data_IF_907837751970
#
_entry.id   IF_907837751970
#
_cell.length_a   1.000
_cell.length_b   1.000
_cell.length_c   1.000
_cell.angle_alpha   90.00
_cell.angle_beta   90.00
_cell.angle_gamma   90.00
#
_symmetry.space_group_name_H-M   'P 1'
#
loop_
_entity.id
_entity.type
_entity.pdbx_description
1 polymer ?
#
# COMPACT_ATOMS: atom_id res chain seq x y z
N UNK A 1 49.88 -96.84 9.55
CA UNK A 1 49.02 -96.19 9.08
C UNK A 1 48.11 -94.94 9.91
N UNK A 2 49.37 -93.75 8.76
CA UNK A 2 49.13 -92.23 9.60
C UNK A 2 47.87 -92.03 8.87
N UNK A 3 47.61 -91.12 10.32
CA UNK A 3 46.38 -89.98 9.53
C UNK A 3 46.58 -88.85 8.86
N UNK A 4 45.85 -88.74 7.62
CA UNK A 4 46.01 -87.58 6.93
C UNK A 4 45.63 -86.27 7.55
N UNK A 5 46.48 -85.30 7.79
CA UNK A 5 45.72 -83.88 7.67
C UNK A 5 45.12 -83.02 7.18
N UNK A 6 43.88 -82.20 7.71
CA UNK A 6 43.29 -81.91 7.05
C UNK A 6 43.66 -80.83 6.04
N UNK A 7 43.25 -80.15 5.01
CA UNK A 7 43.33 -79.10 3.82
C UNK A 7 43.50 -77.81 4.71
N UNK A 8 44.37 -77.11 4.04
CA UNK A 8 44.42 -76.08 4.43
C UNK A 8 43.00 -74.66 4.31
N UNK A 9 43.55 -73.49 5.04
CA UNK A 9 41.94 -72.43 5.19
C UNK A 9 41.27 -72.24 3.77
N UNK A 10 39.77 -72.45 3.60
CA UNK A 10 39.08 -72.41 2.68
C UNK A 10 39.46 -71.03 1.80
N UNK A 11 39.91 -71.11 1.01
CA UNK A 11 39.67 -69.53 -0.36
C UNK A 11 39.23 -69.27 -0.36
N UNK A 12 37.35 -69.41 -0.44
CA UNK A 12 36.22 -69.36 -0.53
C UNK A 12 35.83 -68.05 0.75
N UNK A 13 36.41 -68.31 2.12
CA UNK A 13 36.37 -67.29 2.81
C UNK A 13 37.08 -66.41 3.04
N UNK A 14 38.40 -65.97 1.99
CA UNK A 14 39.25 -65.02 2.18
C UNK A 14 38.23 -64.22 1.27
N UNK A 15 37.95 -64.74 0.36
CA UNK A 15 37.35 -63.84 -0.30
C UNK A 15 35.64 -63.71 -0.43
N UNK A 16 35.06 -63.80 0.12
CA UNK A 16 33.88 -63.68 0.95
C UNK A 16 33.97 -62.65 1.94
N UNK A 17 35.32 -62.64 2.84
CA UNK A 17 35.59 -61.10 3.86
C UNK A 17 36.12 -59.97 3.26
N UNK A 18 36.62 -60.58 2.57
CA UNK A 18 37.59 -58.99 1.07
C UNK A 18 35.99 -58.37 0.51
N UNK A 19 35.27 -58.80 0.25
CA UNK A 19 34.22 -58.53 -0.38
C UNK A 19 33.32 -57.55 0.77
N UNK A 20 33.13 -58.04 1.77
CA UNK A 20 32.72 -57.41 3.08
C UNK A 20 32.88 -56.17 3.70
N UNK A 21 34.36 -56.73 3.40
CA UNK A 21 35.15 -55.26 3.91
C UNK A 21 35.06 -53.44 2.92
N UNK A 22 35.09 -54.30 1.24
CA UNK A 22 35.07 -53.55 0.44
C UNK A 22 33.58 -52.54 0.70
N UNK A 23 32.28 -53.62 0.75
CA UNK A 23 30.92 -52.88 1.22
C UNK A 23 31.13 -52.23 2.48
N UNK A 24 31.85 -52.26 3.70
CA UNK A 24 31.58 -51.73 4.66
C UNK A 24 32.01 -50.26 4.81
N UNK A 25 33.25 -50.47 3.40
CA UNK A 25 34.13 -48.93 3.67
C UNK A 25 33.57 -48.51 2.55
N UNK A 26 32.65 -48.86 1.29
CA UNK A 26 32.10 -48.18 0.99
C UNK A 26 30.75 -47.44 1.49
N UNK A 27 29.99 -48.17 2.16
CA UNK A 27 29.03 -47.91 3.00
C UNK A 27 29.43 -46.49 4.22
N UNK A 28 30.69 -46.77 4.65
CA UNK A 28 31.04 -45.38 5.30
C UNK A 28 31.73 -44.60 4.43
N UNK A 29 31.97 -44.44 3.40
CA UNK A 29 32.24 -43.14 2.39
C UNK A 29 31.23 -42.45 1.72
N UNK A 30 30.16 -43.30 1.80
CA UNK A 30 28.84 -42.75 1.34
C UNK A 30 28.26 -41.84 2.53
N UNK A 31 28.49 -43.05 3.86
CA UNK A 31 27.43 -42.07 5.02
C UNK A 31 28.70 -40.80 5.40
N UNK A 32 29.86 -40.46 5.41
CA UNK A 32 30.47 -39.76 5.58
C UNK A 32 30.53 -38.40 4.61
N UNK A 33 30.40 -38.83 3.23
CA UNK A 33 29.71 -38.02 2.50
C UNK A 33 28.04 -37.42 2.30
N UNK A 34 27.47 -38.65 2.70
CA UNK A 34 26.07 -37.91 3.37
C UNK A 34 25.92 -36.58 4.77
N UNK A 35 27.07 -36.91 5.75
CA UNK A 35 27.40 -36.04 6.73
C UNK A 35 27.77 -34.76 6.53
N UNK A 36 28.57 -35.15 5.51
CA UNK A 36 29.46 -33.77 4.94
C UNK A 36 28.58 -32.82 4.53
N UNK A 37 27.27 -33.74 3.19
CA UNK A 37 25.99 -32.86 2.80
C UNK A 37 25.23 -32.66 4.16
N UNK A 38 25.02 -32.98 4.74
CA UNK A 38 24.34 -32.58 5.81
C UNK A 38 24.61 -31.40 6.76
N UNK A 39 25.75 -31.79 7.04
CA UNK A 39 26.96 -30.56 7.23
C UNK A 39 26.66 -28.84 6.92
N UNK A 40 26.91 -29.50 5.60
CA UNK A 40 26.91 -28.06 4.81
C UNK A 40 25.59 -27.54 4.39
N UNK A 41 24.91 -28.14 4.60
CA UNK A 41 23.45 -27.54 4.55
C UNK A 41 23.39 -27.09 5.73
N UNK A 42 23.10 -27.90 7.19
CA UNK A 42 23.11 -27.16 8.05
C UNK A 42 23.93 -25.29 8.25
N UNK A 43 25.22 -25.43 7.82
CA UNK A 43 25.63 -24.24 7.85
C UNK A 43 25.08 -23.26 6.59
N UNK A 44 24.58 -23.56 5.63
CA UNK A 44 23.82 -22.85 5.08
C UNK A 44 22.74 -22.37 5.38
N UNK A 45 22.08 -23.17 6.55
CA UNK A 45 21.17 -22.14 7.57
C UNK A 45 20.98 -21.21 8.56
N UNK A 46 22.50 -21.23 8.36
CA UNK A 46 22.97 -20.07 9.33
C UNK A 46 22.87 -18.96 9.29
N UNK A 47 22.88 -18.90 7.89
CA UNK A 47 22.56 -17.44 6.55
C UNK A 47 21.37 -17.78 6.05
N UNK A 48 20.37 -16.92 6.56
CA UNK A 48 19.24 -17.21 5.58
C UNK A 48 18.74 -16.69 4.30
N UNK A 49 19.90 -15.88 4.03
CA UNK A 49 20.00 -15.48 3.00
C UNK A 49 20.46 -16.48 1.84
N UNK A 50 21.26 -17.55 2.22
CA UNK A 50 21.88 -18.63 1.59
C UNK A 50 20.63 -19.40 1.47
N UNK A 51 19.70 -19.56 1.74
CA UNK A 51 18.63 -20.73 1.76
C UNK A 51 17.87 -20.62 0.74
N UNK A 52 17.10 -21.68 -0.20
CA UNK A 52 16.52 -22.29 -1.26
C UNK A 52 15.69 -20.87 -1.01
N UNK A 53 15.27 -21.25 -0.03
CA UNK A 53 13.13 -20.60 0.51
C UNK A 53 13.85 -19.15 0.39
N UNK A 54 14.71 -18.31 0.58
CA UNK A 54 14.97 -17.07 0.71
C UNK A 54 15.41 -16.45 -0.71
N UNK A 55 16.16 -17.25 -1.40
CA UNK A 55 16.65 -17.30 -2.76
C UNK A 55 15.47 -17.79 -3.71
N UNK A 56 14.52 -18.21 -3.92
CA UNK A 56 13.46 -18.24 -4.44
C UNK A 56 12.64 -17.41 -3.97
N UNK A 57 12.23 -17.07 -2.80
CA UNK A 57 11.12 -15.59 -2.75
C UNK A 57 11.68 -14.15 -3.08
N UNK A 58 12.99 -13.88 -2.77
CA UNK A 58 13.87 -12.95 -3.42
C UNK A 58 14.65 -13.06 -3.96
N UNK A 59 14.62 -14.02 -4.74
CA UNK A 59 15.49 -13.82 -6.22
C UNK A 59 16.78 -13.19 -6.84
N UNK A 60 17.39 -12.83 -5.75
CA UNK A 60 18.71 -11.87 -5.70
C UNK A 60 20.23 -12.66 -6.32
N UNK A 61 20.03 -12.76 -7.68
CA UNK A 61 21.25 -13.24 -8.19
C UNK A 61 21.70 -12.99 -8.91
N UNK A 62 22.25 -11.20 -8.90
CA UNK A 62 22.60 -10.42 -9.83
C UNK A 62 23.95 -9.59 -8.63
N UNK A 63 24.83 -9.63 -9.03
CA UNK A 63 25.79 -8.46 -8.75
C UNK A 63 25.52 -6.81 -8.55
N UNK A 64 25.12 -6.38 -7.77
CA UNK A 64 24.80 -5.00 -7.64
C UNK A 64 25.75 -3.57 -8.13
N UNK A 65 27.27 -4.41 -8.06
CA UNK A 65 27.85 -3.58 -8.22
C UNK A 65 27.90 -3.04 -10.15
N UNK A 66 27.09 -3.71 -10.65
CA UNK A 66 27.01 -3.52 -12.13
C UNK A 66 25.89 -2.63 -12.45
N UNK A 67 26.22 -1.84 -13.68
CA UNK A 67 24.94 -0.94 -13.92
C UNK A 67 23.90 -1.92 -14.77
N UNK A 68 24.11 -2.57 -15.64
CA UNK A 68 23.32 -3.61 -16.40
C UNK A 68 22.25 -4.65 -15.39
N UNK A 69 23.09 -5.06 -14.52
CA UNK A 69 22.62 -5.59 -13.31
C UNK A 69 21.51 -4.80 -12.87
N UNK A 70 21.88 -3.96 -12.20
CA UNK A 70 20.67 -2.61 -11.14
C UNK A 70 19.32 -2.64 -12.25
N UNK A 71 19.67 -2.20 -13.30
CA UNK A 71 18.49 -1.96 -14.44
C UNK A 71 17.93 -3.60 -14.73
N UNK A 72 18.29 -4.75 -14.72
CA UNK A 72 17.75 -5.71 -15.05
C UNK A 72 17.08 -5.77 -13.23
N UNK A 73 17.37 -5.82 -12.28
CA UNK A 73 16.63 -5.91 -11.11
C UNK A 73 15.24 -4.87 -10.46
N UNK A 74 15.59 -3.53 -10.96
CA UNK A 74 15.09 -2.84 -11.25
C UNK A 74 13.83 -3.43 -12.09
N UNK A 75 13.64 -4.07 -13.55
CA UNK A 75 12.64 -4.50 -14.44
C UNK A 75 12.17 -5.94 -13.63
N UNK A 76 12.64 -6.60 -13.24
CA UNK A 76 12.50 -7.60 -12.68
C UNK A 76 11.95 -7.45 -11.11
N UNK A 77 11.75 -6.71 -10.01
CA UNK A 77 10.84 -6.30 -8.75
C UNK A 77 9.95 -5.43 -9.04
N UNK A 78 8.85 -6.05 -8.81
CA UNK A 78 7.46 -5.11 -9.03
C UNK A 78 8.03 -3.16 -7.96
N UNK A 79 8.21 -3.99 -6.82
CA UNK A 79 8.99 -2.91 -6.04
C UNK A 79 9.71 -1.64 -6.81
N UNK A 80 10.74 -2.27 -6.81
CA UNK A 80 11.82 -1.17 -7.60
C UNK A 80 11.67 -1.00 -9.01
N UNK A 81 10.58 -1.71 -9.54
CA UNK A 81 9.76 -1.22 -11.15
C UNK A 81 8.94 -0.15 -10.55
N UNK A 82 8.38 0.17 -9.79
CA UNK A 82 7.55 1.33 -8.68
C UNK A 82 8.20 2.71 -8.80
N UNK A 83 9.57 2.16 -8.01
CA UNK A 83 10.28 3.24 -7.48
C UNK A 83 11.12 3.86 -8.86
N UNK A 84 11.75 5.35 -8.75
CA UNK A 84 12.70 5.69 -9.51
C UNK A 84 14.39 4.93 -9.19
N UNK A 85 14.61 4.96 -10.12
CA UNK A 85 16.20 4.25 -10.37
C UNK A 85 16.79 5.07 -9.90
N UNK A 86 17.04 6.32 -9.73
CA UNK A 86 17.82 7.73 -9.53
C UNK A 86 17.26 8.74 -8.67
N UNK A 87 17.52 8.57 -7.78
CA UNK A 87 17.02 9.81 -6.65
C UNK A 87 17.90 11.12 -6.46
N UNK A 88 17.42 12.02 -6.25
CA UNK A 88 18.46 13.35 -5.36
C UNK A 88 18.32 13.42 -4.36
N UNK A 89 20.02 13.21 -3.69
CA UNK A 89 20.09 12.93 -2.53
C UNK A 89 19.76 13.98 -1.56
N UNK A 90 19.10 15.15 -2.06
CA UNK A 90 18.69 16.02 -1.54
C UNK A 90 17.30 15.96 -1.19
N UNK A 91 16.75 15.45 -2.00
CA UNK A 91 15.34 15.19 -1.60
C UNK A 91 14.56 14.14 -1.20
N UNK A 92 15.79 13.45 -0.81
CA UNK A 92 15.46 12.20 0.78
C UNK A 92 15.41 12.64 1.67
N UNK A 93 16.10 14.44 1.98
CA UNK A 93 15.89 14.57 3.56
C UNK A 93 14.55 14.82 4.21
N UNK A 94 15.12 14.15 5.16
CA UNK A 94 13.16 14.42 5.60
C UNK A 94 12.74 16.13 5.91
N UNK A 95 14.02 16.64 6.58
CA UNK A 95 13.67 18.25 6.55
C UNK A 95 13.62 18.59 5.14
N UNK A 96 12.99 17.81 3.66
CA UNK A 96 12.34 18.63 2.74
C UNK A 96 11.14 18.67 2.66
N UNK A 97 10.83 16.77 2.64
CA UNK A 97 9.73 16.77 2.37
C UNK A 97 8.36 16.35 3.44
N UNK A 98 9.09 16.35 4.99
CA UNK A 98 8.37 15.95 6.11
C UNK A 98 8.37 14.79 5.99
N UNK A 99 8.44 13.90 5.06
CA UNK A 99 8.06 12.73 5.09
C UNK A 99 6.11 12.62 4.58
N UNK A 100 5.55 13.78 4.78
CA UNK A 100 4.04 13.74 4.03
C UNK A 100 3.32 12.98 3.56
N UNK A 101 3.85 12.99 1.90
CA UNK A 101 2.66 11.70 1.02
C UNK A 101 2.50 10.24 1.85
N UNK A 102 4.07 10.11 2.72
CA UNK A 102 3.96 8.85 2.39
C UNK A 102 3.47 8.88 4.04
N UNK A 103 3.61 9.31 4.90
CA UNK A 103 2.49 9.09 6.12
C UNK A 103 1.10 9.23 5.83
N UNK A 104 0.62 9.98 5.19
CA UNK A 104 -0.59 10.04 4.24
C UNK A 104 -1.07 8.87 3.50
N UNK A 105 -0.05 8.30 3.07
CA UNK A 105 -0.47 6.98 2.35
C UNK A 105 -0.58 5.41 2.72
N UNK A 106 0.47 5.58 4.31
CA UNK A 106 0.09 4.80 5.40
C UNK A 106 -0.86 4.95 5.86
N UNK A 107 -1.26 6.31 6.37
CA UNK A 107 -2.55 6.45 7.13
C UNK A 107 -3.88 6.12 6.08
N UNK A 108 -4.13 5.84 5.03
CA UNK A 108 -4.53 5.33 3.79
C UNK A 108 -4.75 3.75 4.14
N UNK A 109 -3.91 3.01 4.29
CA UNK A 109 -3.80 1.67 4.75
C UNK A 109 -4.17 1.30 5.98
N UNK A 110 -3.98 2.48 6.60
CA UNK A 110 -4.44 1.91 8.61
C UNK A 110 -6.01 2.29 7.91
N UNK A 111 -6.45 2.96 7.58
CA UNK A 111 -7.99 3.30 7.06
C UNK A 111 -8.72 2.29 6.74
N UNK A 112 -7.84 1.52 5.22
CA UNK A 112 -8.31 0.42 4.61
C UNK A 112 -8.77 -0.89 5.71
N UNK A 113 -7.68 -0.97 6.30
CA UNK A 113 -7.65 -2.09 7.60
C UNK A 113 -8.45 -1.67 8.04
N UNK A 114 -8.44 -1.18 9.14
CA UNK A 114 -9.31 -0.46 9.87
C UNK A 114 -10.76 -0.66 9.92
N UNK A 115 -11.24 0.05 8.61
CA UNK A 115 -12.80 -0.12 7.66
C UNK A 115 -13.42 -1.36 7.46
N UNK A 116 -12.18 -2.16 6.87
CA UNK A 116 -12.78 -3.52 6.52
C UNK A 116 -13.29 -4.36 7.94
N UNK A 117 -12.46 -4.20 9.10
CA UNK A 117 -12.88 -4.57 10.10
C UNK A 117 -14.19 -3.61 10.61
N UNK A 118 -14.09 -2.64 10.55
CA UNK A 118 -15.46 -2.47 10.82
C UNK A 118 -16.32 -3.04 10.44
N UNK A 119 -16.83 -3.36 9.14
CA UNK A 119 -17.61 -3.31 8.39
C UNK A 119 -18.57 -4.89 8.80
N UNK A 120 -17.44 -5.67 9.22
CA UNK A 120 -18.27 -7.45 9.90
C UNK A 120 -19.28 -6.69 11.07
N UNK A 121 -19.20 -5.35 11.61
CA UNK A 121 -19.94 -4.85 12.75
C UNK A 121 -21.03 -4.02 12.25
N UNK A 122 -21.00 -3.82 11.33
CA UNK A 122 -21.82 -2.53 10.81
C UNK A 122 -23.00 -2.67 9.64
N UNK A 123 -24.03 -2.61 9.83
CA UNK A 123 -25.29 -2.90 9.08
C UNK A 123 -25.87 -1.43 8.43
N UNK A 124 -25.60 -0.86 7.21
CA UNK A 124 -26.17 0.25 6.46
C UNK A 124 -27.44 0.44 6.76
N UNK A 125 -28.49 0.17 7.85
CA UNK A 125 -29.59 -0.01 7.87
C UNK A 125 -30.32 1.60 8.98
N UNK A 126 -31.11 2.37 8.23
CA UNK A 126 -31.46 2.91 9.58
C UNK A 126 -31.65 2.78 10.41
N UNK A 127 -31.18 3.38 11.97
CA UNK A 127 -31.77 3.10 13.40
C UNK A 127 -30.94 1.60 14.13
N UNK A 128 -30.46 0.72 12.88
CA UNK A 128 -29.12 -0.45 13.07
C UNK A 128 -27.79 0.11 13.22
N UNK A 129 -27.87 0.47 12.46
CA UNK A 129 -26.26 1.39 12.21
C UNK A 129 -25.82 2.10 13.23
N UNK A 130 -26.43 3.34 14.34
CA UNK A 130 -26.22 3.76 15.55
C UNK A 130 -26.35 2.70 16.67
N UNK A 131 -26.98 1.66 16.68
CA UNK A 131 -27.15 0.63 17.67
C UNK A 131 -25.74 -0.07 17.50
N UNK A 132 -25.50 -0.30 16.28
CA UNK A 132 -24.22 -1.46 16.08
C UNK A 132 -22.82 -0.39 16.27
N UNK A 133 -22.95 0.43 16.11
CA UNK A 133 -21.74 1.64 16.80
C UNK A 133 -21.76 1.71 18.08
N UNK A 134 -22.82 1.42 18.89
CA UNK A 134 -23.05 1.42 20.58
C UNK A 134 -22.33 -0.04 20.95
N UNK A 135 -23.05 -0.91 19.91
CA UNK A 135 -22.56 -2.51 20.58
C UNK A 135 -21.09 -2.59 19.99
N UNK A 136 -20.21 -1.68 19.46
CA UNK A 136 -19.02 -1.81 18.51
C UNK A 136 -18.18 -1.21 19.83
N UNK A 137 -18.68 -0.52 20.43
CA UNK A 137 -17.87 0.54 21.60
C UNK A 137 -18.10 -0.14 22.94
N UNK A 138 -19.03 -1.12 23.48
CA UNK A 138 -19.30 -1.17 24.81
C UNK A 138 -18.98 -2.91 24.53
N UNK A 139 -19.42 -3.64 23.71
CA UNK A 139 -19.53 -5.15 23.75
C UNK A 139 -18.71 -5.71 23.31
N UNK A 140 -18.02 -5.21 22.49
CA UNK A 140 -16.70 -5.77 20.95
C UNK A 140 -15.58 -5.76 21.97
N UNK A 141 -14.74 -6.69 22.44
CA UNK A 141 -13.56 -6.28 23.03
C UNK A 141 -12.20 -5.79 21.35
N UNK A 142 -11.43 -4.61 22.24
CA UNK A 142 -11.10 -3.67 21.31
C UNK A 142 -12.15 -2.65 20.34
N UNK A 143 -13.19 -2.83 20.09
CA UNK A 143 -14.14 -2.41 19.50
C UNK A 143 -14.13 -0.71 19.25
N UNK A 144 -13.97 0.06 20.90
CA UNK A 144 -13.48 1.22 20.68
C UNK A 144 -12.04 1.53 20.09
N UNK A 145 -11.20 0.82 20.36
CA UNK A 145 -10.22 1.11 20.05
C UNK A 145 -10.21 1.15 18.44
N UNK A 146 -10.57 0.09 17.83
CA UNK A 146 -10.56 0.00 16.52
C UNK A 146 -11.27 1.56 15.57
N UNK A 147 -12.27 1.58 16.34
CA UNK A 147 -13.11 3.31 15.32
C UNK A 147 -12.27 4.35 16.15
N UNK A 148 -12.15 3.79 17.37
CA UNK A 148 -10.88 5.09 17.44
C UNK A 148 -9.69 5.27 16.40
N UNK A 149 -9.12 4.38 16.53
CA UNK A 149 -7.68 4.50 14.94
C UNK A 149 -8.28 5.03 13.80
N UNK A 150 -9.86 4.00 13.39
CA UNK A 150 -10.41 4.77 11.88
C UNK A 150 -10.52 5.94 12.16
N UNK A 151 -10.82 6.80 12.66
CA UNK A 151 -11.39 8.31 13.20
C UNK A 151 -10.21 8.93 13.68
N UNK A 152 -9.41 8.82 13.90
CA UNK A 152 -8.13 9.28 14.53
C UNK A 152 -7.13 9.84 13.12
N UNK A 153 -7.31 8.72 12.33
CA UNK A 153 -6.57 8.38 11.25
C UNK A 153 -7.16 9.24 10.04
N UNK A 154 -8.33 9.24 9.97
CA UNK A 154 -8.84 10.12 8.85
C UNK A 154 -8.81 11.45 9.16
N UNK A 155 -8.90 11.81 10.45
CA UNK A 155 -8.18 13.50 10.54
C UNK A 155 -7.21 14.05 10.35
N UNK A 156 -5.89 12.70 10.89
CA UNK A 156 -4.63 12.81 10.54
C UNK A 156 -4.35 12.98 8.85
N UNK A 157 -5.32 12.16 8.14
CA UNK A 157 -5.06 12.06 6.86
C UNK A 157 -5.41 13.35 5.89
N UNK A 158 -6.36 14.09 6.62
CA UNK A 158 -6.66 15.01 6.03
C UNK A 158 -5.66 16.40 6.44
N UNK A 159 -5.16 16.16 7.43
CA UNK A 159 -4.22 17.21 7.84
C UNK A 159 -3.08 16.93 7.19
N UNK A 160 -2.34 16.06 7.15
CA UNK A 160 -0.93 15.48 6.37
C UNK A 160 -1.27 15.69 4.76
N UNK A 161 -2.52 15.73 3.84
CA UNK A 161 -2.38 16.08 2.69
C UNK A 161 -2.67 17.31 2.88
N UNK A 162 -3.39 18.15 3.41
CA UNK A 162 -2.82 19.51 3.53
C UNK A 162 -1.71 20.09 3.64
N UNK A 163 -0.97 19.82 4.03
CA UNK A 163 0.28 20.14 4.34
C UNK A 163 1.27 19.44 3.58
N UNK A 164 0.70 18.16 2.85
CA UNK A 164 2.06 17.97 1.72
C UNK A 164 1.38 18.62 0.27
N UNK A 165 0.14 19.04 0.13
CA UNK A 165 -0.23 20.05 -0.86
C UNK A 165 0.58 21.11 -0.89
N UNK A 166 0.05 21.94 0.68
CA UNK A 166 0.76 23.07 0.95
C UNK A 166 2.56 23.25 0.61
N UNK A 167 3.07 22.09 0.84
CA UNK A 167 4.67 21.83 0.93
C UNK A 167 5.17 21.80 -0.34
N UNK A 168 4.26 21.07 -1.68
CA UNK A 168 4.04 21.19 -2.77
C UNK A 168 4.32 22.52 -3.72
N UNK A 169 3.47 23.24 -2.83
CA UNK A 169 3.37 24.21 -3.94
C UNK A 169 4.17 25.73 -3.28
N UNK A 170 4.76 25.65 -1.78
CA UNK A 170 5.78 26.20 -1.75
C UNK A 170 7.47 25.65 -1.94
N UNK A 171 7.28 24.62 -2.78
CA UNK A 171 8.56 23.79 -2.93
C UNK A 171 8.43 24.46 -4.63
N UNK A 172 7.49 24.93 -5.15
CA UNK A 172 7.46 24.73 -6.63
C UNK A 172 7.20 23.46 -7.18
N UNK A 173 7.13 22.74 -6.28
CA UNK A 173 6.93 21.27 -7.16
C UNK A 173 6.46 20.33 -8.09
N UNK A 174 5.60 21.65 -7.82
CA UNK A 174 4.09 21.38 -9.11
C UNK A 174 4.64 21.72 -10.50
N UNK A 175 5.39 22.70 -10.62
CA UNK A 175 5.96 22.81 -11.90
C UNK A 175 6.90 22.08 -12.62
N UNK A 176 7.23 21.94 -14.24
CA UNK A 176 7.31 21.36 -14.80
C UNK A 176 8.32 20.17 -14.39
N UNK A 177 8.35 19.26 -14.91
CA UNK A 177 7.60 18.48 -15.36
C UNK A 177 6.49 17.98 -14.58
N UNK A 178 6.07 18.26 -13.31
CA UNK A 178 5.21 17.54 -12.66
C UNK A 178 4.16 18.15 -12.45
N UNK A 179 3.03 18.93 -13.47
CA UNK A 179 1.62 19.63 -13.31
C UNK A 179 0.97 18.23 -13.38
N UNK A 180 0.94 17.65 -14.51
CA UNK A 180 0.02 16.30 -14.44
C UNK A 180 -0.42 15.83 -13.25
N UNK A 181 0.82 15.50 -12.39
CA UNK A 181 1.01 14.53 -11.18
C UNK A 181 0.41 15.75 -10.23
N UNK A 182 0.46 16.56 -10.29
CA UNK A 182 -0.29 17.85 -9.30
C UNK A 182 -1.96 17.73 -9.52
N UNK A 183 -2.36 17.69 -10.26
CA UNK A 183 -3.91 17.58 -11.28
C UNK A 183 -4.35 16.49 -10.36
N UNK A 184 -3.62 15.27 -10.32
CA UNK A 184 -3.87 13.81 -9.78
C UNK A 184 -3.65 14.01 -8.32
N UNK A 185 -3.07 14.77 -7.91
CA UNK A 185 -2.80 15.57 -6.54
C UNK A 185 -4.10 16.25 -5.97
N UNK A 186 -4.46 16.72 -6.93
CA UNK A 186 -5.64 17.98 -6.33
C UNK A 186 -7.13 16.73 -6.12
N UNK A 187 -7.22 15.74 -7.15
CA UNK A 187 -8.19 15.19 -7.04
C UNK A 187 -8.25 14.38 -5.84
N UNK A 188 -6.98 13.62 -5.35
CA UNK A 188 -6.86 12.65 -4.42
C UNK A 188 -7.74 13.33 -2.96
N UNK A 189 -7.11 14.97 -2.94
CA UNK A 189 -7.80 15.76 -2.39
C UNK A 189 -8.84 15.65 -2.13
N UNK A 190 -9.70 15.93 -3.35
CA UNK A 190 -11.18 15.69 -3.33
C UNK A 190 -11.68 14.62 -2.79
N UNK A 191 -11.20 13.65 -3.30
CA UNK A 191 -11.72 12.11 -3.09
C UNK A 191 -11.40 11.58 -1.57
N UNK A 192 -10.06 12.44 -1.07
CA UNK A 192 -9.88 12.15 0.66
C UNK A 192 -11.39 13.45 1.38
N UNK A 193 -11.64 14.18 0.87
CA UNK A 193 -12.48 14.96 1.25
C UNK A 193 -14.09 14.34 1.53
N UNK A 194 -14.52 13.30 0.07
CA UNK A 194 -15.38 12.84 -0.24
C UNK A 194 -15.49 11.46 0.76
N UNK A 195 -14.50 11.06 0.91
CA UNK A 195 -14.07 9.95 2.04
C UNK A 195 -14.90 10.00 3.35
N UNK A 196 -14.05 11.29 3.75
CA UNK A 196 -14.57 11.82 4.91
C UNK A 196 -15.74 12.54 5.58
N UNK A 197 -16.32 13.04 4.58
CA UNK A 197 -17.98 13.02 4.11
C UNK A 197 -18.69 12.12 3.99
N UNK A 198 -18.54 11.19 3.19
CA UNK A 198 -19.30 10.30 3.34
C UNK A 198 -19.61 8.92 4.25
N UNK A 199 -18.26 9.12 5.01
CA UNK A 199 -18.15 8.30 6.22
C UNK A 199 -18.95 9.19 7.69
N UNK A 200 -19.13 10.43 7.99
CA UNK A 200 -19.65 11.03 8.50
C UNK A 200 -20.83 10.76 8.89
N UNK A 201 -21.70 10.40 7.63
CA UNK A 201 -22.81 10.18 7.98
C UNK A 201 -22.93 8.42 8.44
N UNK A 202 -22.12 7.80 8.29
CA UNK A 202 -22.14 6.36 8.85
C UNK A 202 -22.38 5.92 10.24
N UNK A 203 -22.84 6.83 11.30
CA UNK A 203 -22.51 6.47 12.88
C UNK A 203 -24.51 6.67 12.99
N UNK A 204 -25.22 7.41 11.58
CA UNK A 204 -26.60 8.12 11.87
C UNK A 204 -26.96 8.50 13.34
N UNK A 205 -26.01 9.42 13.62
CA UNK A 205 -26.24 9.99 14.53
C UNK A 205 -26.67 11.53 13.92
N UNK A 206 -27.34 12.11 15.15
CA UNK A 206 -27.66 13.67 14.84
C UNK A 206 -26.76 15.00 14.17
N UNK A 207 -25.39 14.68 14.55
CA UNK A 207 -24.27 15.09 13.88
C UNK A 207 -23.68 14.54 12.47
N UNK A 208 -23.87 13.27 11.99
CA UNK A 208 -24.24 12.94 10.35
C UNK A 208 -25.15 13.60 10.08
N UNK A 209 -26.24 13.45 10.53
CA UNK A 209 -27.97 14.05 9.46
C UNK A 209 -27.68 15.21 9.25
N UNK A 210 -26.95 16.04 10.18
CA UNK A 210 -27.34 17.80 9.87
C UNK A 210 -25.81 17.85 8.89
N UNK A 211 -24.66 17.07 8.99
CA UNK A 211 -23.89 17.97 8.27
C UNK A 211 -23.87 17.03 6.95
N UNK A 212 -24.88 16.32 6.70
CA UNK A 212 -25.05 15.76 5.02
C UNK A 212 -25.87 16.57 4.72
N UNK A 213 -27.12 16.88 5.83
CA UNK A 213 -28.45 18.19 5.13
C UNK A 213 -27.76 19.19 4.38
N UNK A 214 -26.90 19.99 5.50
CA UNK A 214 -26.27 20.99 5.14
C UNK A 214 -24.98 20.75 3.72
N UNK A 215 -24.40 19.98 3.58
CA UNK A 215 -23.71 19.98 2.39
C UNK A 215 -24.58 19.47 1.53
N UNK A 216 -25.36 18.45 1.33
CA UNK A 216 -26.17 18.51 0.14
C UNK A 216 -27.10 19.56 -0.21
N UNK A 217 -27.41 20.46 0.61
CA UNK A 217 -28.03 21.54 0.49
C UNK A 217 -26.91 22.69 -0.45
N UNK A 218 -26.15 22.91 0.48
CA UNK A 218 -24.70 23.64 -0.44
C UNK A 218 -24.74 23.26 -2.04
N UNK A 219 -24.84 21.67 -2.19
CA UNK A 219 -24.45 21.06 -3.29
C UNK A 219 -25.78 21.66 -4.72
N UNK A 220 -26.74 21.92 -4.17
CA UNK A 220 -27.73 22.70 -5.02
C UNK A 220 -27.62 23.83 -5.73
N UNK A 221 -26.63 24.54 -5.18
CA UNK A 221 -25.77 25.61 -6.01
C UNK A 221 -24.88 25.33 -6.80
N UNK A 222 -24.77 24.17 -6.98
CA UNK A 222 -23.40 23.99 -7.74
C UNK A 222 -23.32 24.14 -9.14
N UNK A 223 -22.52 25.02 -9.72
CA UNK A 223 -23.18 25.08 -11.25
C UNK A 223 -23.39 23.92 -12.38
N UNK A 224 -24.07 24.10 -12.87
CA UNK A 224 -24.50 23.12 -14.24
C UNK A 224 -25.20 21.54 -13.26
N UNK A 225 -24.91 21.32 -11.94
CA UNK A 225 -25.67 19.54 -11.49
C UNK A 225 -26.21 20.26 -10.59
N UNK A 226 -26.47 21.20 -10.05
CA UNK A 226 -27.31 21.88 -9.13
C UNK A 226 -29.04 22.78 -9.94
N UNK A 227 -29.83 22.28 -9.34
CA UNK A 227 -31.17 23.38 -9.73
C UNK A 227 -31.21 24.77 -9.19
N UNK A 228 -30.37 25.26 -8.43
CA UNK A 228 -30.28 26.50 -7.70
C UNK A 228 -28.74 27.27 -8.41
N UNK A 229 -28.19 26.96 -8.97
CA UNK A 229 -26.82 26.96 -9.23
C UNK A 229 -27.00 27.50 -10.59
N UNK A 230 -25.62 28.12 -11.48
CA UNK A 230 -25.57 28.93 -12.57
C UNK A 230 -26.08 27.57 -13.81
N UNK A 231 -26.64 27.75 -15.06
CA UNK A 231 -27.08 26.47 -15.78
C UNK A 231 -27.54 25.69 -15.35
N UNK A 232 -27.73 25.53 -14.46
CA UNK A 232 -28.70 24.06 -13.75
C UNK A 232 -30.18 24.08 -14.08
N UNK A 233 -30.90 24.89 -14.29
CA UNK A 233 -32.04 25.24 -14.69
C UNK A 233 -32.49 25.28 -15.74
N UNK A 234 -31.21 25.76 -16.73
CA UNK A 234 -31.54 25.89 -17.99
C UNK A 234 -31.26 24.45 -19.00
N UNK A 235 -30.59 23.70 -18.17
CA UNK A 235 -30.43 22.30 -18.39
C UNK A 235 -31.28 21.51 -17.90
N UNK A 236 -32.61 22.05 -16.84
CA UNK A 236 -33.40 21.03 -16.61
C UNK A 236 -32.93 20.50 -15.48
N UNK A 237 -32.31 21.01 -14.72
CA UNK A 237 -32.25 20.38 -13.09
C UNK A 237 -33.31 20.65 -12.64
N UNK A 238 -33.78 20.07 -11.77
CA UNK A 238 -34.71 20.45 -10.72
C UNK A 238 -34.68 19.38 -8.87
N UNK A 239 -35.33 20.16 -8.21
CA UNK A 239 -34.96 19.32 -6.89
C UNK A 239 -34.94 17.34 -7.37
N UNK A 240 -35.66 17.05 -8.09
CA UNK A 240 -35.30 15.86 -8.26
C UNK A 240 -34.76 15.28 -8.84
N UNK A 241 -33.92 15.73 -9.97
CA UNK A 241 -32.62 14.88 -10.36
C UNK A 241 -31.85 16.04 -10.47
N UNK A 242 -31.28 16.66 -9.52
CA UNK A 242 -29.95 17.49 -9.22
C UNK A 242 -28.95 16.62 -8.28
N UNK A 243 -28.02 17.39 -8.28
CA UNK A 243 -26.70 16.68 -7.44
C UNK A 243 -27.09 16.24 -6.13
N UNK A 244 -27.70 16.74 -5.46
CA UNK A 244 -28.21 16.50 -4.18
C UNK A 244 -28.79 15.12 -4.12
N UNK A 245 -30.30 15.24 -5.22
CA UNK A 245 -31.16 14.28 -5.25
C UNK A 245 -30.26 12.73 -5.67
N UNK A 246 -29.43 12.88 -6.53
CA UNK A 246 -28.24 11.76 -6.77
C UNK A 246 -27.52 11.99 -5.85
N UNK A 247 -27.30 12.05 -4.87
CA UNK A 247 -26.46 12.23 -3.76
C UNK A 247 -26.96 11.41 -2.65
N UNK A 248 -28.46 11.81 -2.41
CA UNK A 248 -29.03 11.31 -1.26
C UNK A 248 -30.22 9.82 -1.71
N UNK A 249 -30.03 9.59 -3.31
CA UNK A 249 -31.12 8.80 -3.38
C UNK A 249 -32.78 9.04 -3.49
N UNK A 250 -33.09 10.78 -3.16
CA UNK A 250 -34.35 10.96 -2.51
C UNK A 250 -34.70 12.27 -2.25
N UNK A 251 -35.30 13.19 -2.03
CA UNK A 251 -35.50 14.58 -1.41
C UNK A 251 -35.14 14.66 0.01
N UNK A 252 -34.99 13.78 0.53
CA UNK A 252 -34.47 14.05 2.06
C UNK A 252 -32.86 13.01 2.90
N UNK A 253 -32.68 13.01 3.72
CA UNK A 253 -31.77 11.95 4.28
C UNK A 253 -32.39 11.30 4.99
N UNK A 254 -32.45 10.02 4.48
CA UNK A 254 -33.23 8.74 4.11
C UNK A 254 -32.01 7.43 4.68
N UNK A 255 -32.79 6.14 4.85
CA UNK A 255 -32.14 5.18 4.89
C UNK A 255 -31.18 5.06 3.07
N UNK A 256 -31.99 5.62 2.18
CA UNK A 256 -31.20 5.54 0.63
C UNK A 256 -29.98 6.72 0.94
N UNK A 257 -29.77 7.74 1.98
CA UNK A 257 -29.00 8.68 1.48
C UNK A 257 -27.75 7.56 2.30
N UNK A 258 -28.25 6.50 3.61
CA UNK A 258 -26.95 5.98 4.34
C UNK A 258 -26.79 4.82 3.58
N UNK A 259 -26.87 3.83 2.62
CA UNK A 259 -27.04 3.38 1.90
C UNK A 259 -25.70 3.33 1.10
N UNK A 260 -26.11 4.47 0.40
CA UNK A 260 -25.79 5.44 -0.57
C UNK A 260 -24.25 5.55 -0.46
N UNK A 261 -24.03 6.61 0.63
CA UNK A 261 -22.98 6.75 1.52
C UNK A 261 -21.98 6.15 1.93
N UNK A 262 -22.77 4.74 2.37
CA UNK A 262 -21.64 3.29 2.89
C UNK A 262 -21.44 2.77 1.57
N UNK A 263 -22.23 2.38 0.52
CA UNK A 263 -21.75 2.11 -0.88
C UNK A 263 -20.18 2.96 -0.85
N UNK A 264 -20.49 4.13 -1.36
CA UNK A 264 -19.10 5.38 -1.94
C UNK A 264 -18.06 5.38 -1.05
N UNK A 265 -18.20 5.27 0.42
CA UNK A 265 -17.51 5.11 1.71
C UNK A 265 -16.67 4.31 1.37
N UNK A 266 -17.29 2.70 1.20
CA UNK A 266 -16.39 1.73 1.58
C UNK A 266 -15.99 1.21 0.58
N UNK A 267 -16.78 1.41 -0.74
CA UNK A 267 -15.93 0.75 -2.12
C UNK A 267 -15.64 1.93 -2.46
N UNK A 268 -16.48 2.73 -3.26
CA UNK A 268 -16.57 3.26 -4.20
C UNK A 268 -15.64 4.17 -4.53
N UNK A 269 -14.93 5.46 -3.82
CA UNK A 269 -14.10 6.46 -3.61
C UNK A 269 -12.99 5.01 -3.34
N UNK A 270 -12.88 4.84 -2.25
CA UNK A 270 -11.38 3.92 -1.63
C UNK A 270 -10.76 2.96 -3.37
N UNK A 271 -11.65 2.90 -4.32
CA UNK A 271 -11.56 1.87 -5.32
C UNK A 271 -11.10 3.44 -6.03
N UNK A 272 -11.31 4.22 -6.62
CA UNK A 272 -11.07 5.33 -7.28
C UNK A 272 -9.56 5.89 -6.67
N UNK A 273 -9.71 6.27 -5.39
CA UNK A 273 -8.49 6.67 -4.65
C UNK A 273 -7.13 5.96 -5.19
N UNK A 274 -8.11 4.67 -5.17
CA UNK A 274 -6.41 3.32 -5.27
C UNK A 274 -5.88 3.90 -6.72
N UNK A 275 -6.80 3.83 -7.48
CA UNK A 275 -6.34 3.89 -8.98
C UNK A 275 -5.42 4.83 -8.80
N UNK A 276 -6.21 6.05 -8.17
CA UNK A 276 -5.35 7.88 -8.94
C UNK A 276 -4.06 7.85 -7.76
N UNK A 277 -4.29 6.75 -7.18
CA UNK A 277 -2.84 6.82 -5.93
C UNK A 277 -1.55 6.63 -6.64
N UNK A 278 -2.41 5.01 -7.49
CA UNK A 278 -1.01 4.22 -8.32
C UNK A 278 -1.02 4.94 -9.12
N UNK A 279 -1.58 5.75 -10.30
CA UNK A 279 -1.11 6.90 -10.93
C UNK A 279 -0.21 8.16 -9.98
N UNK A 280 -0.65 8.35 -9.55
CA UNK A 280 0.08 9.51 -8.61
C UNK A 280 1.91 9.17 -8.42
N UNK A 281 2.18 8.20 -7.79
CA UNK A 281 3.00 7.06 -7.82
C UNK A 281 3.83 6.58 -9.25
N UNK A 282 3.12 6.35 -10.02
CA UNK A 282 4.02 6.12 -11.45
C UNK A 282 4.62 7.65 -11.81
N UNK A 283 4.04 8.69 -11.91
CA UNK A 283 3.83 9.91 -12.21
C UNK A 283 5.27 10.32 -11.67
N UNK A 284 5.23 10.12 -10.17
CA UNK A 284 6.42 10.57 -9.23
C UNK A 284 7.99 9.89 -9.97
N UNK A 285 7.80 8.49 -10.26
CA UNK A 285 8.99 7.50 -10.80
C UNK A 285 9.08 8.24 -12.40
N UNK A 286 8.23 8.52 -12.77
CA UNK A 286 8.31 9.03 -14.42
C UNK A 286 8.90 10.35 -14.54
N UNK A 287 8.48 11.54 -13.36
CA UNK A 287 8.50 12.74 -14.03
C UNK A 287 9.85 12.98 -12.93
N UNK A 288 10.81 11.63 -12.92
CA UNK A 288 12.36 11.71 -12.15
C UNK A 288 12.37 11.59 -10.70
N UNK A 289 11.19 11.03 -9.85
CA UNK A 289 11.44 11.11 -8.09
C UNK A 289 11.04 12.33 -7.79
N UNK A 290 11.47 12.05 -6.52
CA UNK A 290 10.99 13.43 -5.45
C UNK A 290 11.68 14.78 -6.05
N UNK A 291 10.79 15.71 -5.69
CA UNK A 291 11.42 16.98 -6.47
C UNK A 291 12.53 17.17 -5.26
N UNK A 292 13.50 17.93 -5.81
CA UNK A 292 14.54 18.16 -4.38
C UNK A 292 14.59 19.94 -4.86
N UNK A 293 15.25 20.53 -3.32
CA UNK A 293 15.72 22.03 -3.32
C UNK A 293 15.97 22.47 -4.66
N UNK A 294 15.31 23.55 -4.90
CA UNK A 294 16.00 24.20 -6.13
C UNK A 294 17.70 24.01 -6.63
N UNK A 295 18.48 24.20 -7.21
CA UNK A 295 19.92 24.43 -7.12
C UNK A 295 20.43 25.96 -6.64
N UNK A 296 20.91 26.31 -5.73
CA UNK A 296 20.89 27.66 -5.26
C UNK A 296 21.84 27.79 -6.71
N UNK A 297 21.44 28.67 -7.46
CA UNK A 297 21.63 29.85 -9.04
C UNK A 297 23.14 30.98 -8.09
N UNK A 298 24.42 30.50 -8.48
CA UNK A 298 25.54 31.65 -7.75
C UNK A 298 24.97 33.04 -8.59
N UNK A 299 25.15 33.85 -7.66
CA UNK A 299 24.63 35.58 -8.25
C UNK A 299 25.34 35.70 -9.84
N UNK A 300 26.22 35.31 -9.66
CA UNK A 300 27.43 35.04 -11.41
C UNK A 300 26.67 34.23 -12.53
N UNK A 301 25.50 33.43 -12.10
CA UNK A 301 24.42 32.66 -13.13
C UNK A 301 23.55 33.44 -13.06
N UNK A 302 22.90 33.61 -12.16
CA UNK A 302 21.79 35.28 -12.51
C UNK A 302 22.06 36.04 -13.45
N UNK A 303 22.73 36.85 -13.12
CA UNK A 303 23.20 37.60 -13.85
C UNK A 303 23.48 37.29 -15.69
N UNK A 304 24.24 36.08 -15.72
CA UNK A 304 24.38 35.51 -17.30
C UNK A 304 22.75 35.23 -17.92
N UNK A 305 22.30 34.80 -17.36
CA UNK A 305 20.54 34.64 -17.56
C UNK A 305 19.66 35.76 -17.75
N UNK A 306 20.41 36.73 -18.09
CA UNK A 306 19.48 38.12 -17.95
C UNK A 306 20.41 38.87 -18.97
N UNK A 307 21.12 39.10 -19.47
CA UNK A 307 21.73 38.80 -20.77
C UNK A 307 21.42 38.07 -22.01
#
# INVERSE_FOLDING_TARGET
MEPERPDGPDVKTEEGQSKATALIEKAREQGLALRDRAKKEFEGYKDPQQTQLWKSIFRVSHDRSDPRNRSLAVLSNVFLHLHPAKINRDATRYSFTWGMGGITFYLFIVLTFTGVLLMYYYHPVKGAAFRDILYLEHDVPFGKLLRNMHRWAAHLMIITTWLHMFRVVLTGSYKRPREFNWCVGVVLLVLTMLLSFTGYLLPDDQLGFWAVTVGTNMARATPIFGHEGPFGPQLGMTPYNDVRFGLLGGSIVDANALLRSYIWHCIGIPLVASIFMAVHFWRIRKDGGISGPAPVMLESEMKALKK
#
